data_IF_530679832739
#
_entry.id   IF_530679832739
#
_cell.length_a   1.000
_cell.length_b   1.000
_cell.length_c   1.000
_cell.angle_alpha   90.00
_cell.angle_beta   90.00
_cell.angle_gamma   90.00
#
_symmetry.space_group_name_H-M   'P 1'
#
loop_
_entity.id
_entity.type
_entity.pdbx_description
1 polymer ?
#
# COMPACT_ATOMS: atom_id res chain seq x y z
N UNK A 1 14.05 27.97 3.25
CA UNK A 1 12.82 27.99 3.39
C UNK A 1 11.94 28.11 2.74
N UNK A 2 11.83 28.96 1.58
CA UNK A 2 11.27 28.57 0.16
C UNK A 2 11.45 27.65 -0.66
N UNK A 3 12.62 26.79 -0.82
CA UNK A 3 12.36 25.32 -1.76
C UNK A 3 11.79 24.34 -1.25
N UNK A 4 11.81 24.21 0.11
CA UNK A 4 10.49 23.15 1.34
C UNK A 4 9.00 23.45 1.23
N UNK A 5 9.00 24.91 1.73
CA UNK A 5 7.25 25.42 1.56
C UNK A 5 6.85 25.23 -0.33
N UNK A 6 7.78 25.14 -0.93
CA UNK A 6 7.16 24.86 -2.69
C UNK A 6 7.15 23.39 -2.64
N UNK A 7 8.25 22.68 -2.59
CA UNK A 7 7.95 21.58 -2.31
C UNK A 7 6.54 20.99 -1.99
N UNK A 8 6.77 21.16 -0.79
CA UNK A 8 5.45 20.20 0.15
C UNK A 8 3.81 21.09 -0.64
N UNK A 9 3.80 21.93 -0.91
CA UNK A 9 2.89 22.80 -1.55
C UNK A 9 2.47 21.90 -3.37
N UNK A 10 3.60 21.90 -3.90
CA UNK A 10 3.21 20.82 -5.37
C UNK A 10 3.17 19.46 -4.52
N UNK A 11 3.38 19.16 -4.17
CA UNK A 11 3.35 17.42 -3.39
C UNK A 11 1.61 17.51 -2.58
N UNK A 12 1.41 18.59 -2.04
CA UNK A 12 -0.25 18.71 -1.79
C UNK A 12 -0.88 18.66 -2.89
N UNK A 13 -0.67 19.82 -3.58
CA UNK A 13 -1.34 19.95 -4.77
C UNK A 13 -1.96 18.41 -5.88
N UNK A 14 -0.27 17.55 -6.24
CA UNK A 14 -0.12 16.23 -6.37
C UNK A 14 -0.89 15.64 -6.10
N UNK A 15 -1.52 15.30 -4.97
CA UNK A 15 -2.05 14.59 -3.72
C UNK A 15 -4.09 14.82 -4.17
N UNK A 16 -4.22 16.17 -3.90
CA UNK A 16 -5.48 16.26 -3.82
C UNK A 16 -5.75 16.31 -5.35
N UNK A 17 -4.87 16.31 -6.62
CA UNK A 17 -5.40 15.95 -7.95
C UNK A 17 -5.50 14.57 -8.27
N UNK A 18 -4.61 13.20 -7.52
CA UNK A 18 -4.73 12.58 -8.08
C UNK A 18 -5.54 11.28 -7.07
N UNK A 19 -5.87 11.76 -5.58
CA UNK A 19 -6.70 11.14 -4.91
C UNK A 19 -8.36 10.96 -5.17
N UNK A 20 -8.75 11.22 -5.58
CA UNK A 20 -10.41 11.15 -6.26
C UNK A 20 -10.22 10.00 -7.62
N UNK A 21 -9.86 9.87 -8.13
CA UNK A 21 -9.15 8.54 -9.22
C UNK A 21 -8.98 7.65 -8.24
N UNK A 22 -8.27 7.55 -7.25
CA UNK A 22 -7.76 6.22 -6.55
C UNK A 22 -9.04 5.98 -5.65
N UNK A 23 -9.71 6.78 -5.22
CA UNK A 23 -10.91 6.61 -4.63
C UNK A 23 -11.67 6.21 -5.02
N UNK A 24 -11.91 6.28 -6.38
CA UNK A 24 -12.99 6.07 -7.46
C UNK A 24 -12.75 4.80 -7.49
N UNK A 25 -11.63 4.00 -7.85
CA UNK A 25 -11.06 2.90 -8.30
C UNK A 25 -11.20 1.67 -6.71
N UNK A 26 -11.14 2.08 -5.46
CA UNK A 26 -11.39 1.61 -4.18
C UNK A 26 -13.10 1.33 -4.09
N UNK A 27 -13.70 2.33 -4.41
CA UNK A 27 -15.02 2.46 -4.56
C UNK A 27 -15.92 1.27 -5.01
N UNK A 28 -15.01 1.38 -6.62
CA UNK A 28 -15.21 0.28 -7.79
C UNK A 28 -14.75 -1.39 -7.00
N UNK A 29 -14.01 -1.84 -6.45
CA UNK A 29 -13.92 -2.56 -6.29
C UNK A 29 -14.66 -3.59 -5.03
N UNK A 30 -14.81 -2.19 -4.13
CA UNK A 30 -15.69 -2.33 -2.97
C UNK A 30 -17.18 -2.99 -3.58
N UNK A 31 -17.47 -1.83 -4.11
CA UNK A 31 -19.04 -2.40 -4.66
C UNK A 31 -19.23 -4.52 -5.39
N UNK A 32 -17.77 -4.35 -6.16
CA UNK A 32 -17.89 -5.61 -7.05
C UNK A 32 -17.97 -7.02 -5.88
N UNK A 33 -16.90 -6.35 -4.44
CA UNK A 33 -16.73 -7.58 -3.37
C UNK A 33 -17.91 -7.94 -2.82
N UNK A 34 -18.90 -6.45 -2.84
CA UNK A 34 -20.09 -6.43 -2.21
C UNK A 34 -21.07 -7.28 -3.32
N UNK A 35 -21.06 -6.45 -4.31
CA UNK A 35 -22.32 -7.82 -5.08
C UNK A 35 -22.21 -8.85 -5.29
N UNK A 36 -21.10 -9.37 -5.85
CA UNK A 36 -20.68 -10.85 -6.02
C UNK A 36 -19.83 -11.15 -4.72
N UNK A 37 -20.52 -11.88 -3.96
CA UNK A 37 -20.04 -12.53 -2.21
C UNK A 37 -19.29 -13.73 -2.66
N UNK A 38 -19.40 -14.42 -4.20
CA UNK A 38 -19.06 -15.36 -4.42
C UNK A 38 -17.55 -15.65 -5.23
N UNK A 39 -16.91 -14.11 -5.70
CA UNK A 39 -16.03 -13.98 -6.33
C UNK A 39 -14.97 -14.23 -6.08
N UNK A 40 -14.17 -15.36 -6.57
CA UNK A 40 -12.78 -15.45 -6.61
C UNK A 40 -11.92 -14.92 -7.31
N UNK A 41 -10.88 -14.01 -7.33
CA UNK A 41 -9.88 -13.54 -7.65
C UNK A 41 -8.65 -13.93 -6.91
N UNK A 42 -7.65 -13.92 -7.43
CA UNK A 42 -6.03 -13.95 -6.91
C UNK A 42 -5.61 -13.09 -6.30
N UNK A 43 -6.23 -11.57 -6.05
CA UNK A 43 -5.95 -10.79 -5.21
C UNK A 43 -6.81 -10.62 -3.74
N UNK A 44 -7.68 -12.04 -3.84
CA UNK A 44 -8.60 -12.18 -2.30
C UNK A 44 -7.98 -13.21 -2.07
N UNK A 45 -7.28 -14.09 -2.61
CA UNK A 45 -6.45 -15.12 -1.80
C UNK A 45 -6.35 -15.36 -0.52
N UNK A 46 -7.03 -15.83 0.80
CA UNK A 46 -6.31 -15.47 1.83
C UNK A 46 -5.67 -16.22 2.78
N UNK A 47 -5.02 -17.33 1.70
CA UNK A 47 -3.97 -18.67 1.83
C UNK A 47 -4.83 -19.50 3.17
N UNK A 48 -6.03 -20.23 2.71
CA UNK A 48 -6.80 -21.13 3.63
C UNK A 48 -5.83 -21.93 4.32
N UNK A 49 -5.00 -22.41 3.26
CA UNK A 49 -4.62 -23.67 3.44
C UNK A 49 -3.11 -23.85 4.08
N UNK A 50 -2.51 -22.16 4.80
CA UNK A 50 -1.64 -21.71 5.22
C UNK A 50 -1.64 -21.00 6.60
N UNK A 51 -0.82 -21.87 7.42
CA UNK A 51 -1.08 -21.51 9.37
C UNK A 51 -0.39 -19.73 9.17
N UNK A 52 -1.19 -19.10 9.66
CA UNK A 52 -1.33 -17.42 10.23
C UNK A 52 0.38 -17.08 10.05
N UNK A 53 1.28 -17.88 11.46
CA UNK A 53 2.68 -17.62 11.79
C UNK A 53 3.39 -17.92 10.35
N UNK A 54 2.92 -19.39 9.69
CA UNK A 54 3.97 -19.81 9.13
C UNK A 54 3.94 -18.73 6.94
N UNK A 55 2.64 -17.31 7.14
CA UNK A 55 2.89 -16.66 6.19
C UNK A 55 4.26 -15.76 5.99
N UNK A 56 4.27 -15.21 4.58
CA UNK A 56 4.94 -14.65 4.56
C UNK A 56 4.57 -13.40 3.89
N UNK A 57 5.15 -12.35 4.80
CA UNK A 57 4.62 -10.70 4.84
C UNK A 57 5.46 -10.11 4.34
N UNK A 58 4.94 -9.35 3.25
CA UNK A 58 5.92 -8.19 2.95
C UNK A 58 5.38 -7.18 3.53
N UNK A 59 6.66 -6.33 3.58
CA UNK A 59 6.83 -4.85 4.02
C UNK A 59 6.55 -3.66 3.40
N UNK A 60 6.29 -3.10 2.51
CA UNK A 60 6.95 -2.19 1.73
C UNK A 60 6.98 -0.40 2.85
N UNK A 61 7.92 -0.63 3.35
CA UNK A 61 8.42 0.97 4.50
C UNK A 61 8.97 2.07 3.36
N UNK A 62 7.68 3.26 3.40
CA UNK A 62 8.50 4.23 2.38
C UNK A 62 8.52 5.51 3.77
N UNK A 63 10.03 5.50 3.64
CA UNK A 63 11.04 6.87 4.47
C UNK A 63 11.71 7.96 3.29
N UNK A 64 12.41 8.53 3.73
CA UNK A 64 13.03 9.86 3.14
C UNK A 64 14.00 9.20 2.92
N UNK A 65 15.11 10.11 1.64
CA UNK A 65 16.20 9.99 1.26
C UNK A 65 17.06 10.86 1.66
N UNK A 66 16.59 11.94 2.30
CA UNK A 66 17.86 12.69 3.33
C UNK A 66 17.25 12.52 4.61
N UNK A 67 18.33 12.96 5.81
CA UNK A 67 17.64 13.22 7.05
C UNK A 67 17.04 14.70 7.04
N UNK A 68 16.68 15.04 8.56
CA UNK A 68 16.81 16.40 8.42
C UNK A 68 15.10 16.27 8.60
N UNK A 69 14.17 15.32 8.60
CA UNK A 69 12.79 14.95 8.64
C UNK A 69 12.39 14.86 10.14
N UNK A 70 13.22 14.82 10.84
CA UNK A 70 12.36 15.06 12.88
C UNK A 70 12.25 13.61 13.06
N UNK A 71 11.30 13.72 13.37
CA UNK A 71 10.75 12.37 13.94
C UNK A 71 10.11 11.23 12.66
N UNK A 72 9.81 12.04 11.86
CA UNK A 72 9.09 11.38 10.95
C UNK A 72 9.68 9.53 10.28
N UNK A 73 11.07 9.74 9.92
CA UNK A 73 11.96 8.36 9.36
C UNK A 73 11.79 7.74 10.86
N UNK A 74 12.09 8.07 12.31
CA UNK A 74 12.42 7.48 13.07
C UNK A 74 10.88 6.63 13.49
N UNK A 75 9.71 7.38 13.51
CA UNK A 75 8.29 6.66 13.63
C UNK A 75 8.14 5.44 12.82
N UNK A 76 8.70 5.79 11.55
CA UNK A 76 7.99 4.91 10.65
C UNK A 76 9.17 3.38 10.41
N UNK A 77 10.23 3.55 10.59
CA UNK A 77 11.49 2.45 11.34
C UNK A 77 10.84 1.71 12.49
N UNK A 78 10.53 2.53 13.44
CA UNK A 78 10.19 1.86 14.66
C UNK A 78 8.76 0.86 14.72
N UNK A 79 8.06 1.71 13.03
CA UNK A 79 6.40 0.86 13.21
C UNK A 79 7.03 -0.51 12.41
N UNK A 80 7.63 0.14 11.48
CA UNK A 80 8.31 -1.72 10.74
C UNK A 80 8.91 -2.40 11.27
N UNK A 81 9.87 -2.05 12.69
CA UNK A 81 10.99 -3.26 13.89
C UNK A 81 9.79 -4.16 14.18
N UNK A 82 9.13 -3.26 15.19
CA UNK A 82 7.58 -3.72 15.61
C UNK A 82 6.84 -4.56 14.77
N UNK A 83 6.76 -4.88 13.56
CA UNK A 83 5.76 -5.53 12.32
C UNK A 83 6.67 -6.80 12.85
N UNK A 84 7.80 -6.45 11.96
CA UNK A 84 8.61 -7.38 12.08
C UNK A 84 9.09 -8.66 12.68
N UNK A 85 9.41 -8.11 14.24
CA UNK A 85 9.95 -8.88 15.29
C UNK A 85 8.49 -9.92 15.89
N UNK A 86 7.12 -9.55 15.41
CA UNK A 86 6.30 -9.79 15.45
C UNK A 86 5.99 -11.52 14.32
N UNK A 87 6.60 -11.73 13.13
CA UNK A 87 7.02 -12.15 11.86
C UNK A 87 8.24 -13.23 12.05
N UNK A 88 7.83 -14.36 11.67
CA UNK A 88 8.34 -15.61 11.11
C UNK A 88 8.77 -15.43 9.93
N UNK A 89 8.19 -15.17 8.92
CA UNK A 89 8.79 -14.77 8.01
C UNK A 89 8.28 -13.32 7.55
N UNK A 90 9.28 -12.48 6.83
CA UNK A 90 8.87 -11.68 5.93
C UNK A 90 9.88 -11.29 4.90
N UNK A 91 9.40 -10.14 3.85
CA UNK A 91 10.35 -9.46 3.03
C UNK A 91 10.34 -8.04 3.45
N UNK A 92 11.27 -7.61 3.45
CA UNK A 92 11.63 -5.53 3.21
C UNK A 92 11.26 -5.31 1.74
N UNK A 93 10.66 -4.48 1.47
CA UNK A 93 10.42 -3.64 0.23
C UNK A 93 10.71 -1.67 1.01
N UNK A 94 11.92 -1.60 0.46
CA UNK A 94 12.18 -0.27 1.08
C UNK A 94 12.15 0.97 0.56
N UNK A 95 11.53 1.94 -0.11
CA UNK A 95 11.53 2.89 -0.35
C UNK A 95 12.39 4.36 1.04
N UNK A 96 13.42 4.81 -0.48
CA UNK A 96 14.30 6.02 0.37
C UNK A 96 15.47 5.26 1.04
N UNK A 97 16.64 6.31 1.02
CA UNK A 97 17.80 5.67 1.56
C UNK A 97 17.96 5.46 2.72
N UNK A 98 17.51 6.39 3.21
CA UNK A 98 17.49 6.15 4.85
C UNK A 98 16.84 4.97 5.09
N UNK A 99 15.63 4.57 4.78
CA UNK A 99 15.58 3.35 5.40
C UNK A 99 16.48 2.43 4.97
N UNK A 100 16.98 1.87 3.80
CA UNK A 100 17.67 0.98 3.51
C UNK A 100 18.88 1.17 4.20
N UNK A 101 19.97 2.61 4.85
CA UNK A 101 20.60 2.41 5.41
C UNK A 101 20.82 2.17 6.85
N UNK A 102 19.22 2.15 7.30
CA UNK A 102 19.50 2.13 8.97
C UNK A 102 18.77 0.67 8.59
N UNK A 103 18.13 -0.06 7.78
CA UNK A 103 17.95 -1.99 8.14
C UNK A 103 19.55 -2.58 7.55
N UNK A 104 20.24 -1.96 6.55
CA UNK A 104 21.50 -2.28 7.20
C UNK A 104 22.54 -2.21 8.14
N UNK A 105 22.55 -1.51 8.80
CA UNK A 105 23.04 -1.21 9.74
C UNK A 105 22.36 -2.29 10.68
N UNK A 106 21.26 -2.58 10.99
CA UNK A 106 20.68 -3.40 11.90
C UNK A 106 20.63 -5.05 11.47
N UNK A 107 21.67 -5.30 10.09
CA UNK A 107 22.03 -6.39 9.73
C UNK A 107 20.15 -6.91 9.27
N UNK A 108 18.99 -6.55 8.82
CA UNK A 108 17.80 -6.64 8.83
C UNK A 108 18.14 -6.75 7.63
N UNK A 109 17.88 -7.77 6.25
CA UNK A 109 18.02 -8.50 4.75
C UNK A 109 16.67 -7.45 5.03
N UNK A 110 16.77 -6.61 3.54
CA UNK A 110 16.06 -5.82 2.60
C UNK A 110 16.14 -6.15 1.12
N UNK A 111 15.02 -6.54 0.27
CA UNK A 111 14.94 -6.62 -1.25
C UNK A 111 16.25 -5.73 -1.59
N UNK A 112 17.37 -6.13 -2.28
CA UNK A 112 18.31 -5.75 -2.60
C UNK A 112 17.65 -5.28 -4.50
N UNK A 113 17.14 -5.61 -5.10
CA UNK A 113 16.86 -5.22 -6.47
C UNK A 113 16.18 -4.18 -6.39
N UNK A 114 15.01 -4.00 -5.20
CA UNK A 114 14.07 -2.51 -4.77
C UNK A 114 15.31 -1.71 -4.54
N UNK A 115 14.85 -0.70 -5.23
CA UNK A 115 16.12 0.53 -5.07
C UNK A 115 15.55 1.23 -5.51
N UNK A 116 14.38 1.90 -5.06
CA UNK A 116 13.66 3.24 -5.13
C UNK A 116 13.67 4.15 -4.22
N UNK A 117 13.80 5.68 -5.02
CA UNK A 117 13.97 6.89 -3.72
C UNK A 117 12.64 7.58 -3.97
N UNK A 118 12.66 8.04 -2.67
CA UNK A 118 11.06 9.33 -2.17
C UNK A 118 11.25 9.97 -3.14
N UNK A 119 12.41 10.82 -4.04
CA UNK A 119 12.54 12.11 -4.65
C UNK A 119 12.05 12.03 -5.48
N UNK A 120 10.82 12.86 -6.17
CA UNK A 120 9.87 12.80 -7.67
C UNK A 120 9.63 11.66 -7.28
N UNK A 121 8.44 11.66 -6.77
CA UNK A 121 7.25 10.91 -7.07
C UNK A 121 6.56 10.38 -8.53
N UNK A 122 6.53 9.59 -8.65
CA UNK A 122 5.27 9.13 -10.04
C UNK A 122 4.71 8.18 -10.26
N UNK A 123 3.81 8.30 -11.12
CA UNK A 123 2.39 6.82 -10.94
C UNK A 123 3.61 5.95 -11.78
N UNK A 124 4.59 6.51 -12.87
CA UNK A 124 5.13 5.29 -13.41
C UNK A 124 6.32 4.78 -12.41
N UNK A 125 6.64 5.65 -10.97
CA UNK A 125 7.53 4.47 -10.25
C UNK A 125 6.76 3.77 -9.37
N UNK A 126 5.62 4.30 -9.06
CA UNK A 126 4.32 4.01 -8.03
C UNK A 126 4.13 2.38 -8.90
N UNK A 127 3.62 2.39 -10.36
CA UNK A 127 3.18 0.90 -10.92
C UNK A 127 4.81 -0.16 -10.89
N UNK A 128 5.91 0.47 -11.29
CA UNK A 128 6.95 -0.57 -10.91
C UNK A 128 6.99 -1.39 -9.91
N UNK A 129 6.98 -0.28 -8.59
CA UNK A 129 6.73 -1.35 -7.15
C UNK A 129 5.89 -1.88 -7.09
N UNK A 130 4.71 -1.53 -7.30
CA UNK A 130 3.00 -2.28 -7.47
C UNK A 130 3.53 -3.39 -8.32
N UNK A 131 3.70 -3.34 -9.58
CA UNK A 131 3.98 -4.87 -10.53
C UNK A 131 5.51 -5.90 -9.58
N UNK A 132 6.33 -5.27 -9.32
CA UNK A 132 6.89 -6.40 -8.66
C UNK A 132 6.20 -7.07 -7.30
N UNK A 133 5.67 -6.54 -6.33
CA UNK A 133 5.38 -6.74 -5.03
C UNK A 133 4.20 -7.86 -5.55
N UNK A 134 3.14 -7.21 -6.35
CA UNK A 134 1.84 -7.87 -6.46
C UNK A 134 2.72 -9.28 -7.41
N UNK A 135 3.70 -9.35 -8.66
CA UNK A 135 4.15 -10.17 -8.78
C UNK A 135 4.34 -12.09 -7.83
N UNK A 136 4.95 -11.27 -6.88
CA UNK A 136 5.57 -11.91 -5.90
C UNK A 136 4.48 -12.49 -5.13
N UNK A 137 3.49 -11.80 -4.78
CA UNK A 137 2.05 -12.51 -3.87
C UNK A 137 1.21 -13.56 -5.24
N UNK A 138 0.97 -13.20 -6.68
CA UNK A 138 0.34 -14.21 -7.11
C UNK A 138 1.46 -15.46 -7.46
N UNK A 139 2.46 -15.13 -7.27
CA UNK A 139 3.85 -16.50 -7.36
C UNK A 139 3.34 -16.97 -6.25
N UNK A 140 2.83 -16.72 -5.00
CA UNK A 140 2.92 -17.24 -3.85
C UNK A 140 4.40 -17.19 -2.89
N UNK A 141 5.64 -16.28 -3.53
CA UNK A 141 6.25 -15.73 -2.69
C UNK A 141 6.22 -14.52 -1.65
N UNK A 142 5.18 -14.34 -1.32
CA UNK A 142 4.60 -13.56 -0.28
C UNK A 142 2.80 -13.87 -0.50
N UNK A 143 1.89 -14.00 1.39
CA UNK A 143 1.16 -14.52 1.04
C UNK A 143 0.21 -13.18 1.59
N UNK A 144 1.09 -11.96 1.95
CA UNK A 144 0.13 -10.72 2.57
C UNK A 144 1.40 -9.68 2.12
N UNK A 145 0.40 -8.34 2.07
CA UNK A 145 1.49 -7.17 1.58
C UNK A 145 1.31 -6.41 2.65
N UNK A 146 1.95 -5.45 3.18
CA UNK A 146 1.78 -4.00 3.47
C UNK A 146 2.71 -2.89 3.23
N UNK A 147 1.65 -2.14 3.45
CA UNK A 147 2.65 -0.42 3.24
C UNK A 147 2.62 0.15 4.18
N UNK A 148 4.00 0.84 5.21
CA UNK A 148 3.90 1.14 6.39
C UNK A 148 4.71 2.79 6.02
N UNK A 149 3.82 3.58 5.99
CA UNK A 149 4.36 4.93 5.85
C UNK A 149 3.74 5.99 6.64
N UNK A 150 3.74 7.22 6.37
CA UNK A 150 3.83 8.43 7.34
C UNK A 150 2.41 9.35 6.41
N UNK A 151 1.34 9.78 6.98
CA UNK A 151 0.53 10.48 6.58
C UNK A 151 0.76 12.06 7.49
N UNK A 152 0.05 13.31 6.66
CA UNK A 152 -0.39 14.10 7.47
C UNK A 152 -1.79 14.55 7.97
N UNK A 153 -1.66 13.99 9.13
CA UNK A 153 -3.22 14.32 10.02
C UNK A 153 -3.34 15.77 10.53
N UNK A 154 -2.42 16.54 10.14
CA UNK A 154 -2.92 18.41 10.13
C UNK A 154 -1.96 18.87 9.63
N UNK A 155 -1.93 20.33 9.25
CA UNK A 155 -0.68 20.78 8.72
C UNK A 155 0.44 20.95 9.57
N UNK A 156 0.40 20.54 10.65
CA UNK A 156 1.56 20.46 11.63
C UNK A 156 1.82 19.28 12.41
N UNK A 157 0.97 17.71 12.20
CA UNK A 157 1.11 16.73 12.68
C UNK A 157 1.03 15.80 11.77
N UNK A 158 2.06 14.59 11.91
CA UNK A 158 1.85 13.37 10.80
C UNK A 158 1.80 12.12 11.74
N UNK A 159 1.05 11.19 11.53
CA UNK A 159 1.14 9.88 12.10
C UNK A 159 1.51 9.08 11.06
N UNK A 160 2.02 7.66 11.75
CA UNK A 160 2.20 6.76 11.08
C UNK A 160 1.50 5.16 10.99
N UNK A 161 1.16 5.02 9.78
CA UNK A 161 -0.08 4.33 9.64
C UNK A 161 0.92 2.53 8.96
N UNK A 162 -0.22 1.73 9.06
CA UNK A 162 0.18 0.47 8.18
C UNK A 162 -1.22 -0.08 7.40
N UNK A 163 -1.34 -0.05 6.47
CA UNK A 163 -2.32 -0.38 5.17
C UNK A 163 -2.03 -1.79 5.08
N UNK A 164 -3.07 -2.87 4.62
CA UNK A 164 -2.82 -4.20 4.25
C UNK A 164 -3.47 -3.83 2.87
N UNK A 165 -2.52 -4.44 1.69
CA UNK A 165 -2.73 -4.36 0.34
C UNK A 165 -3.45 -5.20 -0.49
N UNK A 166 -2.41 -6.47 0.20
CA UNK A 166 -2.81 -8.01 -0.07
C UNK A 166 -2.98 -8.77 0.97
N UNK A 167 -3.94 -9.80 0.51
CA UNK A 167 -5.14 -10.24 0.39
C UNK A 167 -6.21 -9.08 0.42
N UNK A 168 -6.74 -8.65 -0.72
CA UNK A 168 -8.30 -8.22 -0.77
C UNK A 168 -9.21 -8.85 0.78
N UNK A 169 -9.91 -8.11 1.88
CA UNK A 169 -10.52 -8.75 2.41
C UNK A 169 -11.86 -8.57 1.72
N UNK A 170 -13.09 -8.76 2.13
CA UNK A 170 -14.44 -8.17 2.33
C UNK A 170 -14.93 -7.19 3.54
N UNK A 171 -14.02 -7.47 4.24
CA UNK A 171 -13.96 -6.25 5.20
C UNK A 171 -13.26 -5.21 5.07
N UNK A 172 -12.37 -5.46 4.06
CA UNK A 172 -11.52 -3.99 4.05
C UNK A 172 -12.34 -3.12 3.13
N UNK A 173 -12.72 -3.88 2.21
CA UNK A 173 -14.20 -3.76 0.93
C UNK A 173 -14.85 -2.44 1.47
N UNK A 174 -15.36 -3.07 2.36
CA UNK A 174 -16.80 -2.70 3.30
C UNK A 174 -16.52 -1.48 4.36
N UNK A 175 -15.41 -1.28 4.88
CA UNK A 175 -14.75 -0.48 5.54
C UNK A 175 -14.73 0.93 4.85
N UNK A 176 -14.51 1.05 3.62
CA UNK A 176 -14.25 2.13 2.55
C UNK A 176 -15.43 2.39 2.53
N UNK A 177 -16.58 2.18 2.22
CA UNK A 177 -17.80 2.29 2.02
C UNK A 177 -18.46 3.16 3.05
N UNK A 178 -18.55 2.20 4.78
CA UNK A 178 -19.20 2.92 5.67
C UNK A 178 -18.66 4.77 5.74
N UNK A 179 -17.98 4.90 5.31
CA UNK A 179 -17.21 6.82 5.27
C UNK A 179 -18.31 7.37 4.73
N UNK A 180 -19.21 6.81 3.56
CA UNK A 180 -20.01 7.45 2.57
C UNK A 180 -21.48 6.68 2.85
N UNK A 181 -22.23 7.34 3.85
CA UNK A 181 -23.78 7.22 3.47
C UNK A 181 -24.31 7.49 2.34
N UNK A 182 -24.84 6.86 1.42
CA UNK A 182 -25.22 6.72 0.75
C UNK A 182 -25.66 5.06 0.01
N UNK A 183 -26.71 4.75 0.59
CA UNK A 183 -26.84 2.98 -0.04
C UNK A 183 -27.55 3.29 -1.40
N UNK A 184 -27.41 3.00 -2.27
CA UNK A 184 -27.39 3.02 -3.95
C UNK A 184 -27.88 1.27 -4.46
N UNK A 185 -29.06 1.12 -4.01
CA UNK A 185 -29.28 -0.42 -4.92
C UNK A 185 -29.23 -0.23 -6.19
N UNK A 186 -28.40 -0.17 -6.91
CA UNK A 186 -27.86 -0.20 -8.47
C UNK A 186 -28.01 -1.58 -9.10
N UNK A 187 -28.80 -2.27 -9.75
CA UNK A 187 -28.11 -3.26 -10.71
C UNK A 187 -26.84 -2.96 -11.39
N UNK A 188 -26.03 -4.04 -11.38
CA UNK A 188 -24.34 -3.40 -11.88
C UNK A 188 -23.79 -4.64 -12.79
N UNK A 189 -24.01 -4.53 -14.41
CA UNK A 189 -23.30 -4.96 -14.87
C UNK A 189 -21.70 -4.74 -15.14
N UNK A 190 -21.40 -5.70 -14.96
CA UNK A 190 -20.26 -5.56 -15.15
C UNK A 190 -19.38 -6.64 -16.46
N UNK A 191 -19.05 -5.54 -17.60
CA UNK A 191 -17.85 -6.56 -18.51
C UNK A 191 -16.96 -5.92 -18.91
N UNK A 192 -16.04 -6.96 -19.36
CA UNK A 192 -16.57 -8.12 -19.40
C UNK A 192 -16.58 -9.05 -18.65
N UNK A 193 -16.06 -8.84 -17.26
CA UNK A 193 -16.52 -9.84 -16.44
C UNK A 193 -16.04 -9.56 -15.19
N UNK A 194 -16.50 -9.65 -13.50
CA UNK A 194 -16.06 -9.45 -12.49
C UNK A 194 -14.83 -9.14 -12.00
N UNK A 195 -14.23 -10.94 -12.49
CA UNK A 195 -12.73 -11.04 -12.05
C UNK A 195 -11.73 -9.79 -13.25
N UNK A 196 -12.41 -10.24 -14.87
CA UNK A 196 -11.79 -9.00 -15.24
C UNK A 196 -11.67 -7.66 -14.98
N UNK A 197 -12.80 -7.37 -14.39
CA UNK A 197 -12.53 -6.17 -13.89
C UNK A 197 -11.30 -6.16 -12.25
N UNK A 198 -11.30 -6.84 -11.73
CA UNK A 198 -11.11 -6.86 -10.41
C UNK A 198 -9.60 -7.03 -10.95
N UNK A 199 -8.94 -7.89 -12.13
CA UNK A 199 -7.51 -7.93 -12.26
C UNK A 199 -7.14 -6.86 -13.01
N UNK A 200 -7.88 -5.34 -13.95
CA UNK A 200 -7.14 -4.65 -13.85
C UNK A 200 -7.29 -3.31 -12.95
N UNK A 201 -8.19 -3.59 -11.93
CA UNK A 201 -8.74 -2.32 -11.28
C UNK A 201 -7.50 -2.43 -10.17
N UNK A 202 -7.37 -3.44 -9.76
CA UNK A 202 -6.81 -3.78 -7.91
C UNK A 202 -5.36 -3.30 -7.89
N UNK A 203 -4.42 -3.69 -8.83
CA UNK A 203 -3.12 -3.15 -9.18
C UNK A 203 -3.09 -1.50 -9.26
N UNK A 204 -4.18 -0.74 -9.93
CA UNK A 204 -4.02 0.50 -9.90
C UNK A 204 -4.57 0.87 -8.24
N UNK A 205 -5.37 0.56 -7.79
CA UNK A 205 -5.65 0.45 -6.45
C UNK A 205 -4.09 0.69 -5.37
N UNK A 206 -3.89 -0.88 -5.53
CA UNK A 206 -2.13 -0.78 -4.62
C UNK A 206 -1.35 0.24 -5.43
N UNK A 207 -1.11 0.51 -6.53
CA UNK A 207 -0.16 1.58 -7.25
C UNK A 207 -0.97 2.99 -6.42
N UNK A 208 -1.99 2.97 -5.70
CA UNK A 208 -2.71 4.28 -5.32
C UNK A 208 -2.40 4.57 -4.03
N UNK A 209 -1.72 3.66 -3.31
CA UNK A 209 -0.83 3.90 -1.85
C UNK A 209 0.27 3.89 -1.82
N UNK A 210 0.88 3.80 -2.72
CA UNK A 210 2.69 3.38 -3.29
C UNK A 210 3.09 5.03 -3.47
#
# INVERSE_FOLDING_TARGET
>A
YMISSTKLRKAKKSLEETEPYFNALRNMVSRVVRHLPDVENQYMDVRPNKAPEDRIKGFIVVTADKGLAGAYNHNVLKKAMEEIEQCKNYKLFVVGELGRQYFKKQNIPVAEQFHYTAQNPSLHRARIICEEVVEQFKEGELDEVYVIYTYMKSSISTEVDMINLLPITRDMAMQHEMERQGVFNEEIELQPSPNALLNNIVPDVIMGYI
#
